data_IF_782040439444
#
_entry.id   IF_782040439444
#
_cell.length_a   1.000
_cell.length_b   1.000
_cell.length_c   1.000
_cell.angle_alpha   90.00
_cell.angle_beta   90.00
_cell.angle_gamma   90.00
#
_symmetry.space_group_name_H-M   'P 1'
#
loop_
_entity.id
_entity.type
_entity.pdbx_description
1 polymer ?
#
# COMPACT_ATOMS: atom_id res chain seq x y z
N UNK A 1 -22.64 -11.66 4.31
CA UNK A 1 -22.23 -11.22 2.70
C UNK A 1 -21.67 -9.64 2.74
N UNK A 2 -20.70 -9.20 2.62
CA UNK A 2 -20.31 -8.25 2.86
C UNK A 2 -20.82 -6.85 1.27
N UNK A 3 -21.67 -5.95 1.37
CA UNK A 3 -22.59 -5.19 0.17
C UNK A 3 -21.78 -4.60 -0.46
N UNK A 4 -21.94 -5.57 -1.76
CA UNK A 4 -20.49 -4.79 -3.05
C UNK A 4 -19.77 -6.03 -3.37
N UNK A 5 -19.41 -6.86 -2.80
CA UNK A 5 -18.51 -7.56 -2.88
C UNK A 5 -18.60 -8.67 -4.00
N UNK A 6 -17.85 -8.36 -5.10
CA UNK A 6 -17.93 -9.59 -5.78
C UNK A 6 -16.79 -10.22 -6.59
N UNK A 7 -17.25 -11.60 -6.87
CA UNK A 7 -16.28 -12.98 -7.03
C UNK A 7 -15.48 -12.47 -8.13
N UNK A 8 -14.10 -12.70 -8.41
CA UNK A 8 -13.51 -13.04 -9.34
C UNK A 8 -13.00 -10.55 -9.83
N UNK A 9 -13.57 -9.84 -8.67
CA UNK A 9 -13.00 -8.79 -9.36
C UNK A 9 -11.58 -8.68 -8.21
N UNK A 10 -10.42 -8.34 -9.07
CA UNK A 10 -9.12 -7.71 -8.46
C UNK A 10 -9.28 -6.50 -7.44
N UNK A 11 -9.63 -7.09 -6.30
CA UNK A 11 -9.24 -6.09 -5.18
C UNK A 11 -7.98 -5.03 -4.52
N UNK A 12 -8.02 -4.40 -4.48
CA UNK A 12 -6.81 -3.06 -3.61
C UNK A 12 -6.72 -2.65 -2.55
N UNK A 13 -6.01 -2.03 -2.09
CA UNK A 13 -5.83 -1.10 -1.04
C UNK A 13 -4.97 -0.21 -1.21
N UNK A 14 -5.49 1.20 -1.21
CA UNK A 14 -4.42 2.58 -1.22
C UNK A 14 -4.05 2.81 -0.11
N UNK A 15 -3.05 2.80 0.15
CA UNK A 15 -1.84 3.64 1.64
C UNK A 15 -1.56 4.96 0.96
N UNK A 16 -1.72 5.93 1.68
CA UNK A 16 -1.29 6.94 1.26
C UNK A 16 -0.72 7.74 2.84
N UNK A 17 0.74 8.17 3.11
CA UNK A 17 1.62 8.04 4.13
C UNK A 17 2.54 9.00 3.95
N UNK A 18 2.99 9.56 5.32
CA UNK A 18 4.26 10.62 5.22
C UNK A 18 4.45 10.98 6.94
N UNK A 19 6.35 10.61 6.40
CA UNK A 19 7.08 10.62 7.68
C UNK A 19 6.78 9.32 8.61
N UNK A 20 8.26 9.58 9.87
CA UNK A 20 7.81 8.13 10.21
C UNK A 20 6.68 7.79 11.07
N UNK A 21 6.56 6.36 11.15
CA UNK A 21 5.74 5.69 12.28
C UNK A 21 6.01 6.33 13.33
N UNK A 22 5.15 6.93 14.39
CA UNK A 22 4.70 7.17 15.71
C UNK A 22 4.29 6.15 16.62
N UNK A 23 4.03 5.04 15.73
CA UNK A 23 3.38 3.81 16.73
C UNK A 23 4.44 2.80 16.01
N UNK A 24 4.83 1.68 17.07
CA UNK A 24 5.68 1.11 17.41
C UNK A 24 5.36 -0.40 17.10
N UNK A 25 3.86 -0.49 17.80
CA UNK A 25 3.54 -1.95 17.79
C UNK A 25 3.75 -3.20 16.35
N UNK A 26 3.98 -2.50 15.60
CA UNK A 26 4.42 -3.69 14.12
C UNK A 26 5.61 -2.77 13.47
N UNK A 27 6.43 -2.97 13.75
CA UNK A 27 7.88 -2.87 13.05
C UNK A 27 7.81 -3.33 11.28
N UNK A 28 8.32 -2.73 10.02
CA UNK A 28 8.80 -3.06 9.20
C UNK A 28 8.90 -4.99 8.71
N UNK A 29 9.60 -5.59 9.43
CA UNK A 29 9.50 -7.03 9.61
C UNK A 29 8.45 -7.13 9.76
N UNK A 30 8.09 -7.19 11.12
CA UNK A 30 6.55 -7.66 11.67
C UNK A 30 5.32 -7.02 10.44
N UNK A 31 5.36 -6.58 10.09
CA UNK A 31 4.21 -6.09 9.10
C UNK A 31 4.68 -6.94 7.42
N UNK A 32 5.79 -6.96 7.18
CA UNK A 32 5.97 -8.15 5.90
C UNK A 32 5.54 -9.39 6.04
N UNK A 33 5.87 -9.80 7.78
CA UNK A 33 5.77 -11.13 7.90
C UNK A 33 3.80 -11.21 8.08
N UNK A 34 3.30 -10.34 8.26
CA UNK A 34 2.07 -10.18 8.73
C UNK A 34 1.37 -10.33 7.31
N UNK A 35 2.42 -9.58 5.95
CA UNK A 35 1.04 -9.65 4.90
C UNK A 35 1.25 -10.66 3.77
N UNK A 36 2.54 -11.57 3.93
CA UNK A 36 2.97 -12.96 3.93
C UNK A 36 1.63 -13.65 4.28
N UNK A 37 1.77 -14.14 5.96
CA UNK A 37 0.67 -14.93 6.43
C UNK A 37 -0.51 -14.67 5.76
N UNK A 38 -1.46 -13.51 5.56
CA UNK A 38 -2.79 -12.93 5.22
C UNK A 38 -2.79 -12.59 3.93
N UNK A 39 -1.99 -13.01 2.60
CA UNK A 39 -1.99 -13.68 1.69
C UNK A 39 -2.49 -14.98 1.01
N UNK A 40 -4.18 -14.78 0.58
CA UNK A 40 -4.68 -16.13 0.36
C UNK A 40 -4.66 -15.81 -1.20
N UNK A 41 -3.81 -17.57 -1.36
CA UNK A 41 -3.43 -16.99 -3.65
C UNK A 41 -4.96 -16.92 -4.14
N UNK A 42 -6.03 -17.68 -3.61
CA UNK A 42 -7.52 -17.71 -4.46
C UNK A 42 -7.92 -16.11 -4.42
N UNK A 43 -7.41 -15.31 -3.30
CA UNK A 43 -8.19 -14.04 -3.46
C UNK A 43 -7.04 -12.74 -3.06
N UNK A 44 -5.85 -12.45 -4.27
CA UNK A 44 -5.17 -11.39 -4.02
C UNK A 44 -6.15 -10.46 -3.83
N UNK A 45 -5.17 -9.46 -2.76
CA UNK A 45 -5.80 -8.29 -2.40
C UNK A 45 -4.11 -7.16 -2.82
N UNK A 46 -3.99 -6.44 -3.63
CA UNK A 46 -2.70 -5.78 -4.09
C UNK A 46 -2.88 -4.66 -2.63
N UNK A 47 -1.80 -4.16 -2.38
CA UNK A 47 -1.31 -3.20 -1.56
C UNK A 47 -0.68 -1.98 -2.32
N UNK A 48 -1.21 -1.08 -2.47
CA UNK A 48 -0.83 0.08 -3.49
C UNK A 48 -0.27 1.15 -2.00
N UNK A 49 0.63 1.91 -2.69
CA UNK A 49 1.12 3.14 -1.80
C UNK A 49 1.94 4.38 -2.53
N UNK A 50 1.30 5.07 -2.26
CA UNK A 50 1.94 6.70 -1.82
C UNK A 50 2.58 7.06 -1.05
N UNK A 51 3.90 7.19 -0.59
CA UNK A 51 4.58 7.72 0.51
C UNK A 51 4.99 9.67 -0.50
N UNK A 52 5.12 9.90 0.54
CA UNK A 52 5.63 11.48 0.13
C UNK A 52 7.11 11.69 1.30
N UNK A 53 7.95 12.24 0.56
CA UNK A 53 9.17 13.10 0.76
C UNK A 53 10.11 12.18 1.42
N UNK A 54 10.86 12.14 2.37
CA UNK A 54 11.97 11.20 2.88
C UNK A 54 11.58 10.69 4.26
N UNK A 55 10.26 9.78 3.66
CA UNK A 55 9.93 8.66 4.80
C UNK A 55 11.54 7.61 4.96
N UNK A 56 11.42 7.78 6.46
CA UNK A 56 12.69 6.58 6.89
C UNK A 56 12.12 4.83 6.56
N UNK A 57 10.84 4.89 6.53
CA UNK A 57 10.37 3.80 6.24
C UNK A 57 9.74 2.98 4.96
N UNK A 58 10.70 3.99 3.77
CA UNK A 58 10.41 3.86 2.37
C UNK A 58 10.55 2.23 1.99
N UNK A 59 11.80 1.78 2.87
CA UNK A 59 12.16 0.37 2.38
C UNK A 59 10.77 -0.69 2.96
N UNK A 60 10.73 -0.22 3.69
CA UNK A 60 8.85 -1.25 4.93
C UNK A 60 8.30 -0.86 3.37
N UNK A 61 7.80 -0.02 2.88
CA UNK A 61 6.25 0.23 2.28
C UNK A 61 6.82 -0.53 0.77
N UNK A 62 7.86 -0.17 0.20
CA UNK A 62 8.68 -0.90 -1.21
C UNK A 62 8.10 -2.47 -1.08
N UNK A 63 8.97 -3.25 0.53
CA UNK A 63 8.51 -4.47 0.52
C UNK A 63 6.77 -4.73 0.49
N UNK A 64 6.20 -3.88 1.39
CA UNK A 64 4.44 -4.65 1.14
C UNK A 64 4.01 -4.65 0.18
N UNK A 65 4.27 -3.61 -1.38
CA UNK A 65 3.76 -3.43 -1.80
C UNK A 65 4.12 -4.50 -2.62
N UNK A 66 5.76 -4.81 -3.05
CA UNK A 66 6.28 -5.80 -3.57
C UNK A 66 5.70 -7.46 -3.38
N UNK A 67 5.45 -7.82 -2.10
CA UNK A 67 4.73 -9.14 -1.34
C UNK A 67 3.53 -9.36 -1.74
N UNK A 68 2.87 -8.06 -1.58
CA UNK A 68 1.24 -7.89 -1.53
C UNK A 68 0.77 -8.03 -3.45
N UNK A 69 2.24 -7.84 -4.03
CA UNK A 69 1.88 -7.32 -5.39
C UNK A 69 1.19 -6.45 -5.71
N UNK A 70 1.11 -4.92 -5.19
CA UNK A 70 0.66 -3.66 -5.77
C UNK A 70 2.14 -3.18 -6.09
N UNK A 71 2.05 -1.77 -6.34
CA UNK A 71 3.14 -0.77 -6.69
C UNK A 71 3.19 0.39 -5.77
N UNK A 72 4.36 0.57 -5.64
CA UNK A 72 4.88 1.57 -4.80
C UNK A 72 5.22 3.03 -5.44
N UNK A 73 4.89 4.07 -5.38
CA UNK A 73 5.11 5.33 -5.57
C UNK A 73 5.29 6.92 -4.79
N UNK A 74 7.11 6.95 -5.10
CA UNK A 74 7.10 8.47 -4.08
C UNK A 74 6.41 9.41 -4.45
N UNK A 75 6.57 10.41 -4.03
CA UNK A 75 5.88 12.08 -4.17
C UNK A 75 6.85 12.86 -3.56
N UNK A 76 7.19 14.21 -4.18
CA UNK A 76 7.67 14.79 -2.91
C UNK A 76 7.07 15.41 -2.54
N UNK A 77 5.55 15.74 -2.34
CA UNK A 77 4.55 16.77 -1.58
C UNK A 77 2.79 16.13 -2.14
N UNK A 78 1.99 16.20 -1.26
CA UNK A 78 0.74 16.30 -1.17
C UNK A 78 0.32 17.43 -2.06
N UNK A 79 0.84 18.27 -2.11
CA UNK A 79 0.01 19.68 -2.54
C UNK A 79 0.30 19.90 -4.13
N UNK A 80 1.04 18.86 -4.85
CA UNK A 80 0.91 19.08 -6.26
C UNK A 80 0.02 18.02 -7.17
N UNK A 81 -0.49 18.72 -8.68
CA UNK A 81 -1.02 17.96 -9.51
C UNK A 81 -0.45 15.94 -9.08
N UNK A 82 0.87 15.75 -9.01
CA UNK A 82 1.09 14.56 -8.81
C UNK A 82 0.30 13.44 -7.97
N UNK A 83 -0.57 13.65 -6.88
CA UNK A 83 -0.72 13.20 -5.90
C UNK A 83 -2.05 12.77 -6.59
N UNK A 84 -2.85 13.61 -7.51
CA UNK A 84 -4.20 12.81 -8.25
C UNK A 84 -4.03 12.08 -9.29
N UNK A 85 -2.87 12.31 -9.96
CA UNK A 85 -2.44 11.86 -11.37
C UNK A 85 -2.18 9.82 -10.17
N UNK A 86 -1.37 10.32 -9.38
CA UNK A 86 -1.16 9.00 -8.84
C UNK A 86 -2.05 8.24 -8.24
N UNK A 87 -2.96 8.53 -7.18
CA UNK A 87 -4.30 8.04 -6.87
C UNK A 87 -4.94 7.42 -8.12
N UNK A 88 -5.57 8.05 -9.31
CA UNK A 88 -5.97 7.51 -10.81
C UNK A 88 -5.17 6.96 -11.15
N UNK A 89 -4.29 6.53 -11.27
CA UNK A 89 -3.47 4.91 -11.56
C UNK A 89 -3.83 4.20 -10.57
N UNK A 90 -3.75 3.90 -9.52
CA UNK A 90 -4.13 2.92 -8.50
C UNK A 90 -5.26 2.99 -8.24
N UNK A 91 -6.48 3.39 -8.86
CA UNK A 91 -7.76 2.93 -8.64
C UNK A 91 -8.98 3.03 -9.56
N UNK A 92 -8.67 3.54 -11.39
CA UNK A 92 -8.99 3.52 -12.33
C UNK A 92 -9.53 1.92 -12.55
#
# INVERSE_FOLDING_TARGET
MLANYRVGQANSVLVITAGPHTDQTLDGPGLQDFIRKSADPAKPIAVNIIDFGADPDRATWEAVAQLSGGSYQNLETSASPDLATAVNIFLS
#
